data_IF_318776574034
#
_entry.id   IF_318776574034
#
_cell.length_a   1.000
_cell.length_b   1.000
_cell.length_c   1.000
_cell.angle_alpha   90.00
_cell.angle_beta   90.00
_cell.angle_gamma   90.00
#
_symmetry.space_group_name_H-M   'P 1'
#
loop_
_entity.id
_entity.type
_entity.pdbx_description
1 polymer ?
#
# COMPACT_ATOMS: atom_id res chain seq x y z
N UNK A 1 33.47 21.24 -10.56
CA UNK A 1 31.95 20.22 -10.26
C UNK A 1 32.32 18.96 -10.92
N UNK A 2 31.57 18.08 -10.47
CA UNK A 2 32.16 16.70 -11.18
C UNK A 2 31.49 16.41 -12.51
N UNK A 3 31.80 16.06 -13.40
CA UNK A 3 31.41 15.48 -14.72
C UNK A 3 30.59 14.05 -14.55
N UNK A 4 29.85 14.14 -15.66
CA UNK A 4 28.90 12.54 -15.27
C UNK A 4 28.68 12.05 -16.76
N UNK A 5 28.35 10.71 -17.55
CA UNK A 5 28.09 10.34 -18.30
C UNK A 5 27.14 9.86 -18.39
N UNK A 6 26.12 10.17 -18.70
CA UNK A 6 24.37 9.43 -19.04
C UNK A 6 24.26 8.75 -20.53
N UNK A 7 23.67 8.01 -20.30
CA UNK A 7 23.09 7.00 -21.36
C UNK A 7 21.54 7.19 -21.17
N UNK A 8 21.10 7.93 -22.42
CA UNK A 8 19.44 7.90 -22.30
C UNK A 8 18.99 7.23 -23.76
N UNK A 9 17.93 6.69 -23.34
CA UNK A 9 17.01 5.67 -24.05
C UNK A 9 15.85 5.55 -23.80
N UNK A 10 15.01 5.63 -25.48
CA UNK A 10 13.26 5.23 -25.39
C UNK A 10 13.39 4.09 -25.95
N UNK A 11 12.10 3.44 -25.78
CA UNK A 11 11.41 2.25 -25.88
C UNK A 11 10.93 2.80 -27.09
N UNK A 12 11.56 1.43 -28.29
CA UNK A 12 10.76 1.68 -29.67
C UNK A 12 10.27 0.42 -30.19
N UNK A 13 9.09 0.84 -30.33
CA UNK A 13 8.02 -0.56 -30.33
C UNK A 13 8.21 -0.87 -32.02
N UNK A 14 8.25 -2.69 -31.95
CA UNK A 14 8.47 -2.86 -33.20
C UNK A 14 7.50 -4.22 -33.27
N UNK A 15 6.97 -3.60 -34.32
CA UNK A 15 5.74 -4.74 -34.57
C UNK A 15 5.40 -5.43 -35.90
N UNK A 16 4.53 -6.34 -35.77
CA UNK A 16 4.31 -7.55 -36.90
C UNK A 16 2.47 -7.50 -37.27
N UNK A 17 1.79 -7.44 -38.40
CA UNK A 17 0.14 -8.00 -38.26
C UNK A 17 0.44 -8.82 -39.60
N UNK A 18 0.83 -10.54 -38.34
CA UNK A 18 0.42 -11.76 -39.13
C UNK A 18 -0.82 -12.07 -39.33
N UNK A 19 -1.65 -12.97 -39.52
CA UNK A 19 -3.02 -13.20 -40.10
C UNK A 19 -2.91 -14.74 -39.03
N UNK A 20 -3.54 -15.26 -38.04
CA UNK A 20 -3.34 -16.79 -37.81
C UNK A 20 -5.26 -17.40 -37.92
N UNK A 21 -5.28 -18.29 -38.53
CA UNK A 21 -6.56 -19.10 -38.57
C UNK A 21 -6.32 -20.24 -37.57
N UNK A 22 -7.15 -19.51 -36.31
CA UNK A 22 -7.73 -20.47 -35.35
C UNK A 22 -9.20 -20.67 -35.01
N UNK A 23 -9.63 -21.76 -34.10
CA UNK A 23 -10.99 -21.75 -33.74
C UNK A 23 -11.67 -20.66 -32.94
N UNK A 24 -10.32 -20.27 -31.69
CA UNK A 24 -10.75 -19.24 -30.66
C UNK A 24 -9.66 -18.30 -31.01
N UNK A 25 -9.62 -16.62 -30.59
CA UNK A 25 -9.59 -15.86 -29.77
C UNK A 25 -7.95 -16.10 -30.11
N UNK A 26 -8.14 -16.47 -28.30
CA UNK A 26 -7.05 -17.28 -27.49
C UNK A 26 -5.98 -17.99 -28.13
N UNK A 27 -6.72 -19.11 -29.21
CA UNK A 27 -5.73 -19.79 -29.89
C UNK A 27 -4.81 -19.28 -30.88
N UNK A 28 -5.38 -18.21 -31.47
CA UNK A 28 -4.87 -17.24 -32.19
C UNK A 28 -4.07 -16.41 -31.50
N UNK A 29 -3.79 -15.90 -30.45
CA UNK A 29 -3.26 -14.86 -29.83
C UNK A 29 -1.87 -15.84 -29.68
N UNK A 30 -1.87 -17.07 -29.06
CA UNK A 30 -1.31 -17.81 -29.02
C UNK A 30 0.13 -18.31 -29.70
N UNK A 31 -1.15 -18.39 -30.69
CA UNK A 31 -0.14 -18.61 -32.36
C UNK A 31 0.94 -17.58 -32.42
N UNK A 32 0.24 -15.97 -32.01
CA UNK A 32 0.86 -15.34 -32.65
C UNK A 32 2.30 -14.82 -31.75
N UNK A 33 1.97 -15.26 -30.23
CA UNK A 33 3.38 -14.99 -29.77
C UNK A 33 4.18 -15.98 -29.56
N UNK A 34 4.19 -17.60 -30.04
CA UNK A 34 4.93 -18.94 -30.38
C UNK A 34 5.49 -18.52 -31.42
N UNK A 35 5.09 -17.59 -32.89
CA UNK A 35 5.50 -17.45 -33.85
C UNK A 35 6.74 -16.33 -33.78
N UNK A 36 8.19 -17.08 -34.47
CA UNK A 36 9.05 -15.97 -34.48
C UNK A 36 9.65 -15.57 -35.67
N UNK A 37 8.72 -15.28 -36.59
CA UNK A 37 9.06 -14.93 -38.05
C UNK A 37 9.11 -13.04 -37.51
N UNK A 38 10.17 -12.45 -37.71
CA UNK A 38 10.48 -11.36 -37.69
C UNK A 38 10.43 -10.58 -38.88
N UNK A 39 10.70 -11.20 -40.01
CA UNK A 39 11.28 -10.23 -41.19
C UNK A 39 10.50 -9.27 -41.84
N UNK A 40 9.20 -9.45 -41.77
CA UNK A 40 7.60 -8.54 -41.80
C UNK A 40 8.06 -7.48 -40.58
N UNK A 41 8.83 -7.15 -39.67
CA UNK A 41 8.80 -6.25 -38.51
C UNK A 41 8.63 -5.16 -39.07
N UNK A 42 7.81 -4.03 -38.81
CA UNK A 42 7.69 -2.38 -38.62
C UNK A 42 8.66 -2.03 -37.29
N UNK A 43 9.31 -0.94 -37.48
CA UNK A 43 9.35 -0.09 -36.39
C UNK A 43 8.70 1.37 -36.39
N UNK A 44 8.07 1.59 -35.01
CA UNK A 44 7.01 2.98 -35.02
C UNK A 44 7.62 3.74 -34.51
N UNK A 45 8.09 4.58 -34.92
CA UNK A 45 9.24 5.71 -34.56
C UNK A 45 7.63 6.96 -33.61
N UNK A 46 6.43 6.57 -34.31
CA UNK A 46 5.98 8.00 -33.96
C UNK A 46 4.93 7.60 -32.44
N UNK A 47 5.12 6.03 -32.32
CA UNK A 47 5.07 5.65 -31.01
C UNK A 47 5.81 5.53 -29.97
N UNK A 48 6.97 5.95 -29.75
CA UNK A 48 8.12 5.82 -29.53
C UNK A 48 7.67 6.14 -28.24
N UNK A 49 8.20 5.72 -26.65
CA UNK A 49 8.47 5.57 -25.57
C UNK A 49 8.87 6.62 -24.79
N UNK A 50 8.66 7.00 -23.81
CA UNK A 50 9.40 8.08 -23.30
C UNK A 50 11.30 8.07 -23.18
N UNK A 51 12.01 9.12 -23.16
CA UNK A 51 13.90 9.24 -23.02
C UNK A 51 13.43 8.64 -21.63
N UNK A 52 14.53 7.93 -21.11
CA UNK A 52 14.65 7.72 -20.03
C UNK A 52 15.90 7.26 -19.56
N UNK A 53 16.73 7.21 -18.43
CA UNK A 53 17.64 6.94 -18.56
C UNK A 53 18.42 5.46 -18.06
N UNK A 54 19.02 4.68 -18.70
CA UNK A 54 19.46 3.65 -18.51
C UNK A 54 21.00 2.92 -17.92
N UNK A 55 21.65 4.34 -17.82
CA UNK A 55 22.74 4.27 -17.46
C UNK A 55 23.67 5.55 -16.89
N UNK A 56 24.55 5.43 -15.67
CA UNK A 56 25.18 7.04 -15.34
C UNK A 56 26.60 6.30 -15.05
N UNK A 57 27.75 7.21 -15.57
CA UNK A 57 29.14 6.96 -14.86
C UNK A 57 29.59 8.18 -14.43
N UNK A 58 30.64 8.16 -13.66
CA UNK A 58 31.10 8.96 -12.97
C UNK A 58 32.61 9.46 -13.90
N UNK A 59 32.54 10.85 -14.24
CA UNK A 59 33.80 11.43 -15.16
C UNK A 59 33.17 11.55 -16.37
N UNK A 60 34.07 12.11 -17.55
CA UNK A 60 33.77 12.55 -19.08
C UNK A 60 34.00 11.26 -19.87
N UNK A 61 32.96 10.59 -20.84
CA UNK A 61 33.16 9.25 -21.65
C UNK A 61 33.47 7.92 -20.93
N UNK A 62 32.63 8.42 -19.83
CA UNK A 62 33.05 6.73 -18.86
C UNK A 62 32.10 6.04 -19.27
N UNK A 63 31.32 5.81 -20.29
CA UNK A 63 30.07 4.96 -20.60
C UNK A 63 30.79 3.81 -20.83
N UNK A 64 30.35 2.58 -19.91
CA UNK A 64 30.92 0.86 -19.89
C UNK A 64 32.42 0.56 -19.38
N UNK A 65 32.84 1.83 -18.68
CA UNK A 65 34.36 1.83 -18.76
C UNK A 65 34.75 2.51 -17.03
N UNK A 66 34.20 3.70 -17.04
CA UNK A 66 34.16 4.21 -15.44
C UNK A 66 32.89 3.79 -14.55
N UNK A 67 33.74 3.99 -13.30
CA UNK A 67 32.39 4.04 -12.03
C UNK A 67 30.78 4.36 -12.45
N UNK A 68 30.39 2.74 -12.46
CA UNK A 68 28.66 3.51 -12.80
C UNK A 68 28.12 4.00 -11.28
N UNK A 69 27.23 4.41 -11.31
CA UNK A 69 26.30 4.87 -9.82
C UNK A 69 25.00 4.69 -10.41
N UNK A 70 24.48 4.00 -9.17
CA UNK A 70 22.93 4.00 -9.63
C UNK A 70 21.79 5.33 -10.28
N UNK A 71 20.88 4.95 -11.39
CA UNK A 71 20.08 5.82 -11.73
C UNK A 71 18.96 5.96 -10.56
N UNK A 72 18.88 7.46 -10.11
CA UNK A 72 17.22 7.75 -9.51
C UNK A 72 16.37 7.53 -10.37
N UNK A 73 15.19 6.78 -9.51
CA UNK A 73 14.17 6.36 -9.50
C UNK A 73 13.45 6.97 -10.71
N UNK A 74 12.98 8.35 -10.35
CA UNK A 74 12.39 8.62 -11.41
C UNK A 74 13.04 9.34 -12.59
N UNK A 75 14.11 8.43 -12.75
CA UNK A 75 14.53 8.90 -14.18
C UNK A 75 14.43 7.45 -15.14
N UNK A 76 13.60 6.52 -14.53
CA UNK A 76 13.48 5.04 -15.09
C UNK A 76 12.25 5.41 -16.05
N UNK A 77 11.63 5.01 -17.34
CA UNK A 77 10.29 4.74 -17.81
C UNK A 77 9.10 4.33 -16.40
N UNK A 78 7.91 5.53 -17.13
CA UNK A 78 6.88 5.07 -16.24
C UNK A 78 6.22 3.58 -16.05
N UNK A 79 6.69 2.74 -17.14
CA UNK A 79 6.11 1.56 -17.09
C UNK A 79 7.45 0.87 -16.27
N UNK A 80 8.76 1.03 -15.82
CA UNK A 80 9.74 0.41 -14.99
C UNK A 80 9.21 1.16 -13.28
N UNK A 81 9.03 2.42 -13.06
CA UNK A 81 8.40 2.85 -12.06
C UNK A 81 7.43 2.47 -11.60
N UNK A 82 6.89 1.90 -12.55
CA UNK A 82 5.10 1.00 -11.96
C UNK A 82 5.21 -0.23 -11.42
N UNK A 83 6.14 -0.99 -12.42
CA UNK A 83 6.31 -2.70 -11.84
C UNK A 83 7.19 -2.58 -10.89
N UNK A 84 8.29 -1.58 -10.77
CA UNK A 84 9.22 -0.96 -9.26
C UNK A 84 8.50 -1.30 -8.34
N UNK A 85 7.05 -0.08 -8.26
CA UNK A 85 6.51 0.15 -7.20
C UNK A 85 5.69 -0.28 -6.97
N UNK A 86 4.92 -1.66 -7.76
CA UNK A 86 3.68 -2.54 -7.73
C UNK A 86 4.43 -3.42 -6.50
N UNK A 87 5.90 -3.76 -6.43
CA UNK A 87 6.09 -4.67 -5.60
C UNK A 87 6.45 -4.02 -3.79
N UNK A 88 6.61 -2.91 -3.69
CA UNK A 88 6.79 -1.83 -2.44
C UNK A 88 5.08 -2.19 -1.64
N UNK A 89 4.01 -1.52 -3.31
CA UNK A 89 2.56 -1.13 -2.45
C UNK A 89 2.07 -2.62 -2.04
N UNK A 90 2.39 -4.15 -2.86
CA UNK A 90 1.99 -5.06 -2.41
C UNK A 90 2.62 -5.67 -0.82
N UNK A 91 4.17 -5.08 -0.47
CA UNK A 91 4.53 -5.17 0.34
C UNK A 91 3.83 -4.27 1.80
N UNK A 92 3.62 -3.27 1.01
CA UNK A 92 2.85 -2.39 1.83
C UNK A 92 1.55 -2.75 2.94
N UNK A 93 0.79 -3.74 1.35
CA UNK A 93 -0.81 -3.97 1.80
C UNK A 93 -0.70 -5.35 2.22
N UNK A 94 0.15 -6.36 2.55
CA UNK A 94 0.51 -7.28 3.33
C UNK A 94 0.75 -7.18 4.64
N UNK A 95 1.85 -6.26 5.11
CA UNK A 95 2.21 -5.32 6.30
C UNK A 95 0.79 -4.66 6.91
N UNK A 96 -0.18 -4.08 6.13
CA UNK A 96 -1.02 -3.82 6.66
C UNK A 96 -2.65 -4.96 6.79
N UNK A 97 -2.38 -5.59 5.91
CA UNK A 97 -3.35 -7.26 6.32
C UNK A 97 -2.82 -7.94 7.55
N UNK A 98 -1.65 -8.06 7.89
CA UNK A 98 -1.13 -8.81 9.02
C UNK A 98 -1.62 -7.91 10.30
N UNK A 99 -1.34 -6.83 9.93
CA UNK A 99 -1.55 -5.55 11.61
C UNK A 99 -3.23 -6.03 11.48
N UNK A 100 -4.05 -5.70 10.68
CA UNK A 100 -5.33 -6.11 10.58
C UNK A 100 -5.84 -7.11 11.58
N UNK A 101 -5.71 -7.78 11.02
CA UNK A 101 -5.72 -9.51 11.22
C UNK A 101 -5.24 -9.96 12.44
N UNK A 102 -3.92 -9.26 13.42
CA UNK A 102 -3.19 -8.98 14.48
C UNK A 102 -3.89 -8.28 15.46
N UNK A 103 -4.83 -7.40 15.17
CA UNK A 103 -5.44 -6.49 15.96
C UNK A 103 -4.18 -5.17 16.36
N UNK A 104 -3.37 -5.29 15.78
CA UNK A 104 -2.57 -4.13 16.17
C UNK A 104 -2.05 -2.71 15.41
N UNK A 105 -2.46 -1.57 15.93
CA UNK A 105 -2.07 -0.53 15.71
C UNK A 105 -1.05 -0.41 14.87
N UNK A 106 -0.87 0.03 13.68
CA UNK A 106 0.02 -0.03 12.99
C UNK A 106 0.90 0.85 13.06
N UNK A 107 2.41 1.15 13.28
CA UNK A 107 3.56 1.71 14.46
C UNK A 107 3.80 3.63 12.96
N UNK A 108 4.06 4.17 13.73
CA UNK A 108 3.93 5.69 12.75
C UNK A 108 5.28 5.91 12.05
N UNK A 109 5.97 4.72 12.12
CA UNK A 109 7.16 4.82 11.16
C UNK A 109 6.32 4.03 10.19
N UNK A 110 5.86 3.05 9.83
CA UNK A 110 5.39 2.44 8.71
C UNK A 110 4.25 3.51 8.34
N UNK A 111 3.36 3.84 9.12
CA UNK A 111 2.47 5.55 8.51
C UNK A 111 3.06 6.39 7.75
N UNK A 112 4.18 6.56 8.32
CA UNK A 112 5.29 7.36 7.86
C UNK A 112 5.40 7.06 6.06
N UNK A 113 6.00 6.02 6.33
CA UNK A 113 6.86 4.98 5.00
C UNK A 113 5.22 5.13 4.28
N UNK A 114 4.33 4.66 4.83
CA UNK A 114 3.41 4.26 3.77
C UNK A 114 2.46 5.66 2.93
N UNK A 115 2.39 6.63 3.48
CA UNK A 115 1.97 8.01 2.93
C UNK A 115 3.41 8.29 1.87
N UNK A 116 4.38 8.24 2.02
CA UNK A 116 5.61 8.34 1.25
C UNK A 116 5.47 7.89 -0.01
N UNK A 117 5.21 6.27 0.12
CA UNK A 117 5.05 5.68 -1.12
C UNK A 117 3.78 5.73 -1.90
N UNK A 118 2.64 6.34 -0.94
CA UNK A 118 1.21 6.57 -1.94
C UNK A 118 1.81 7.87 -2.62
N UNK A 119 2.68 8.61 -2.11
CA UNK A 119 2.60 10.01 -2.88
C UNK A 119 3.60 10.08 -4.23
N UNK A 120 4.42 9.15 -4.08
CA UNK A 120 5.60 8.21 -5.43
C UNK A 120 4.37 7.81 -5.88
N UNK A 121 3.80 6.71 -5.43
CA UNK A 121 2.47 5.95 -6.76
C UNK A 121 1.74 7.18 -7.27
N UNK A 122 1.36 8.29 -6.92
CA UNK A 122 1.07 9.19 -7.43
C UNK A 122 1.30 10.10 -8.22
N UNK A 123 3.00 10.10 -7.95
CA UNK A 123 3.83 11.15 -8.82
C UNK A 123 3.60 9.96 -10.10
N UNK A 124 4.19 8.80 -10.05
CA UNK A 124 4.47 7.97 -10.97
C UNK A 124 3.12 7.86 -11.94
N UNK A 125 2.03 7.42 -11.64
CA UNK A 125 0.82 7.83 -12.05
C UNK A 125 0.58 9.57 -13.03
N UNK A 126 0.82 10.79 -12.24
CA UNK A 126 1.32 11.72 -13.14
C UNK A 126 2.39 11.94 -13.77
N UNK A 127 3.03 11.05 -13.97
CA UNK A 127 4.47 11.12 -14.87
C UNK A 127 5.06 12.41 -14.09
N UNK A 128 5.51 12.56 -12.84
CA UNK A 128 5.58 13.52 -11.94
C UNK A 128 7.13 13.16 -11.64
N UNK A 129 8.06 13.66 -11.29
CA UNK A 129 8.88 13.24 -10.30
C UNK A 129 8.63 12.71 -8.67
N UNK A 130 9.64 12.03 -8.37
CA UNK A 130 9.77 11.15 -7.40
C UNK A 130 9.17 12.85 -6.45
N UNK A 131 8.19 12.66 -4.83
CA UNK A 131 8.21 13.40 -3.78
C UNK A 131 9.98 14.08 -3.45
N UNK A 132 10.56 15.25 -3.24
CA UNK A 132 11.36 15.82 -2.62
C UNK A 132 11.08 15.51 -0.97
N UNK A 133 10.19 15.90 -0.36
CA UNK A 133 10.13 15.93 1.01
C UNK A 133 9.00 15.13 1.69
N UNK A 134 9.13 15.10 2.89
CA UNK A 134 8.46 13.63 3.58
C UNK A 134 7.07 14.13 3.68
N UNK A 135 5.70 13.46 3.32
CA UNK A 135 4.58 13.75 3.67
C UNK A 135 4.54 13.83 5.19
N UNK A 136 3.94 14.53 5.77
CA UNK A 136 3.88 14.32 7.10
C UNK A 136 2.80 13.20 6.89
N UNK A 137 2.79 12.31 7.62
CA UNK A 137 2.17 11.48 8.28
C UNK A 137 0.77 11.64 8.90
N UNK A 138 -0.34 11.12 8.85
CA UNK A 138 -1.49 11.79 10.23
C UNK A 138 -1.23 11.55 11.08
N UNK A 139 -1.75 12.30 11.97
CA UNK A 139 -1.18 12.01 13.56
C UNK A 139 -1.53 10.76 13.94
N UNK A 140 -0.98 10.45 14.95
CA UNK A 140 -1.34 9.02 15.16
C UNK A 140 -3.03 8.83 16.01
N UNK A 141 -4.06 8.11 16.25
CA UNK A 141 -4.94 8.07 16.40
C UNK A 141 -5.16 6.59 17.24
N UNK A 142 -5.36 6.60 18.70
CA UNK A 142 -5.68 5.22 19.67
C UNK A 142 -6.88 4.74 19.58
N UNK A 143 -6.82 4.08 19.40
CA UNK A 143 -8.40 2.86 19.95
C UNK A 143 -8.51 2.73 21.47
N UNK A 144 -9.53 3.45 21.82
CA UNK A 144 -9.93 3.05 23.26
C UNK A 144 -10.92 1.77 23.67
N UNK A 145 -11.71 1.52 22.50
CA UNK A 145 -12.47 0.25 22.59
C UNK A 145 -12.66 -0.45 21.39
N UNK A 146 -12.67 -1.67 21.67
CA UNK A 146 -13.16 -2.57 20.57
C UNK A 146 -13.87 -3.35 20.63
N UNK A 147 -15.18 -3.64 19.50
CA UNK A 147 -16.03 -4.54 19.97
C UNK A 147 -15.59 -6.07 18.70
N UNK A 148 -15.56 -6.81 19.53
CA UNK A 148 -14.95 -8.25 18.76
C UNK A 148 -16.20 -9.31 18.97
N UNK A 149 -16.51 -9.56 17.46
CA UNK A 149 -17.77 -10.62 17.16
C UNK A 149 -17.28 -12.04 17.99
N UNK A 150 -16.07 -12.54 17.98
CA UNK A 150 -15.86 -13.59 18.49
C UNK A 150 -15.77 -13.70 19.91
N UNK A 151 -15.41 -12.27 20.16
CA UNK A 151 -15.80 -12.23 21.90
C UNK A 151 -17.26 -12.09 22.36
N UNK A 152 -18.07 -11.37 21.36
CA UNK A 152 -19.57 -11.49 21.49
C UNK A 152 -20.22 -12.77 21.46
N UNK A 153 -19.28 -13.59 20.65
CA UNK A 153 -19.74 -15.45 20.53
C UNK A 153 -19.63 -16.13 21.96
N UNK A 154 -18.45 -15.81 22.41
CA UNK A 154 -17.89 -16.12 23.61
C UNK A 154 -18.82 -16.03 24.78
N UNK A 155 -19.25 -14.21 25.02
CA UNK A 155 -20.48 -13.74 25.95
C UNK A 155 -21.51 -14.68 25.80
N UNK A 156 -22.19 -14.91 24.04
CA UNK A 156 -23.23 -15.48 24.03
C UNK A 156 -23.24 -17.31 24.68
N UNK A 157 -22.11 -18.00 24.77
CA UNK A 157 -22.20 -18.67 24.86
C UNK A 157 -22.40 -18.88 26.82
N UNK A 158 -22.08 -17.72 27.29
CA UNK A 158 -22.28 -17.89 28.51
C UNK A 158 -23.42 -17.64 29.42
N UNK A 159 -24.48 -16.64 28.35
CA UNK A 159 -25.70 -16.31 28.94
C UNK A 159 -26.92 -17.68 29.12
N UNK A 160 -26.97 -18.43 28.74
CA UNK A 160 -27.65 -19.27 29.08
C UNK A 160 -27.18 -20.16 31.05
N UNK A 161 -26.54 -19.64 31.59
CA UNK A 161 -25.59 -19.93 32.30
C UNK A 161 -26.10 -19.52 33.73
N UNK A 162 -26.38 -17.70 33.33
CA UNK A 162 -27.25 -17.05 33.98
C UNK A 162 -28.43 -16.05 33.67
N UNK A 163 -28.97 -16.50 32.70
CA UNK A 163 -30.27 -16.42 32.74
C UNK A 163 -30.92 -17.46 31.87
N UNK A 164 -32.38 -18.25 33.23
CA UNK A 164 -32.76 -19.12 32.56
C UNK A 164 -33.65 -19.07 31.29
N UNK A 165 -34.12 -17.86 30.71
CA UNK A 165 -35.07 -17.52 29.98
C UNK A 165 -34.60 -17.75 28.89
N UNK A 166 -33.12 -17.98 28.39
CA UNK A 166 -32.53 -18.41 27.21
C UNK A 166 -32.11 -19.51 27.29
N UNK A 167 -32.07 -20.44 28.34
CA UNK A 167 -31.53 -22.02 28.82
C UNK A 167 -32.26 -23.11 27.56
N UNK A 168 -33.34 -22.50 26.48
CA UNK A 168 -33.54 -23.39 25.58
C UNK A 168 -33.49 -22.81 24.21
N UNK A 169 -32.66 -21.54 24.42
CA UNK A 169 -31.70 -21.39 23.02
C UNK A 169 -30.39 -22.41 22.94
N UNK A 170 -30.50 -23.35 21.90
CA UNK A 170 -29.17 -23.43 21.52
C UNK A 170 -28.42 -22.65 20.84
N UNK A 171 -26.76 -22.71 21.29
CA UNK A 171 -26.23 -21.23 21.05
C UNK A 171 -25.51 -21.47 19.25
N UNK A 172 -25.75 -22.38 18.78
CA UNK A 172 -25.92 -22.83 17.81
C UNK A 172 -27.11 -22.53 16.73
N UNK A 173 -28.04 -22.08 17.51
CA UNK A 173 -29.05 -21.09 16.55
C UNK A 173 -28.68 -19.72 16.19
N UNK A 174 -28.24 -19.25 16.89
CA UNK A 174 -27.34 -17.70 16.89
C UNK A 174 -26.32 -17.82 15.54
N UNK A 175 -26.78 -17.22 14.25
CA UNK A 175 -25.82 -17.50 13.52
C UNK A 175 -25.03 -15.78 13.18
N UNK A 176 -23.77 -16.62 12.71
CA UNK A 176 -22.83 -15.27 12.48
C UNK A 176 -23.39 -14.00 12.06
N UNK A 177 -24.71 -14.03 10.74
CA UNK A 177 -25.14 -12.86 10.48
C UNK A 177 -25.86 -12.28 11.87
N UNK A 178 -26.69 -12.89 12.86
CA UNK A 178 -27.39 -12.16 14.19
C UNK A 178 -26.31 -11.66 14.54
N UNK A 179 -25.35 -12.50 14.75
CA UNK A 179 -23.99 -11.27 15.45
C UNK A 179 -23.24 -10.03 15.12
N UNK A 180 -23.62 -10.27 13.77
CA UNK A 180 -23.15 -9.63 12.70
C UNK A 180 -23.66 -8.27 12.85
N UNK A 181 -25.03 -8.52 12.39
CA UNK A 181 -26.05 -7.34 12.79
C UNK A 181 -26.37 -6.57 13.78
N UNK A 182 -25.98 -7.43 15.29
CA UNK A 182 -26.02 -7.04 16.70
C UNK A 182 -25.18 -6.34 17.09
N UNK A 183 -23.89 -6.63 16.68
CA UNK A 183 -22.45 -5.65 17.15
C UNK A 183 -22.37 -4.36 15.77
N UNK A 184 -23.08 -4.65 14.94
CA UNK A 184 -23.17 -3.24 14.01
C UNK A 184 -24.38 -2.36 14.75
N UNK A 185 -25.33 -2.74 15.30
CA UNK A 185 -26.66 -2.52 15.76
C UNK A 185 -25.75 -1.29 17.06
N UNK A 186 -25.01 -2.34 17.99
CA UNK A 186 -24.46 -1.48 19.00
C UNK A 186 -23.00 -0.51 19.40
N UNK A 187 -22.35 -0.76 17.58
CA UNK A 187 -21.06 -0.12 17.64
C UNK A 187 -22.00 1.31 17.03
N UNK A 188 -23.03 1.43 16.16
CA UNK A 188 -23.72 2.44 15.80
C UNK A 188 -24.36 3.07 16.91
N UNK A 189 -25.21 2.69 17.90
CA UNK A 189 -25.98 3.04 18.89
C UNK A 189 -25.50 3.48 19.94
N UNK A 190 -24.20 2.91 20.73
CA UNK A 190 -23.62 3.18 21.39
C UNK A 190 -22.61 4.50 21.70
N UNK A 191 -23.59 5.69 22.77
CA UNK A 191 -22.33 6.97 23.02
C UNK A 191 -21.50 6.57 24.06
N UNK A 192 -19.77 7.05 22.79
CA UNK A 192 -18.74 6.67 23.97
C UNK A 192 -18.17 8.24 24.16
N UNK A 193 -19.13 9.33 23.84
CA UNK A 193 -18.64 10.60 24.22
C UNK A 193 -17.99 11.00 25.13
N UNK A 194 -18.51 10.54 26.32
CA UNK A 194 -18.00 10.86 27.62
C UNK A 194 -16.91 10.16 28.22
N UNK A 195 -16.53 8.99 27.77
CA UNK A 195 -15.50 8.09 27.96
C UNK A 195 -14.39 8.86 27.19
N UNK A 196 -14.15 8.83 25.91
CA UNK A 196 -13.31 10.03 24.92
C UNK A 196 -12.79 10.79 25.68
N UNK A 197 -13.89 11.43 25.92
CA UNK A 197 -13.61 13.39 26.54
C UNK A 197 -12.80 13.07 27.87
N UNK A 198 -13.45 11.89 29.02
CA UNK A 198 -12.37 11.58 30.23
C UNK A 198 -10.95 10.96 29.45
N UNK A 199 -11.19 10.13 28.59
CA UNK A 199 -9.55 9.91 28.17
C UNK A 199 -8.24 10.71 27.72
N UNK A 200 -9.32 11.96 27.07
CA UNK A 200 -8.41 12.72 26.07
C UNK A 200 -8.29 14.18 27.55
N UNK A 201 -8.77 14.04 28.38
CA UNK A 201 -8.29 15.03 29.10
C UNK A 201 -7.11 14.31 30.31
N UNK A 202 -7.59 13.02 30.38
CA UNK A 202 -6.52 12.43 31.43
C UNK A 202 -5.15 12.23 30.67
N UNK A 203 -4.98 12.29 29.37
CA UNK A 203 -3.76 12.12 28.64
C UNK A 203 -3.12 13.48 28.64
N UNK A 204 -4.18 14.60 28.15
CA UNK A 204 -3.29 16.22 28.12
C UNK A 204 -2.72 16.43 29.86
N UNK A 205 -3.49 15.56 31.17
CA UNK A 205 -2.84 16.00 32.12
C UNK A 205 -1.95 15.19 32.32
N UNK A 206 -1.51 14.31 31.94
CA UNK A 206 -0.22 13.54 31.83
C UNK A 206 0.82 14.25 31.05
N UNK A 207 0.30 14.29 29.76
CA UNK A 207 1.42 14.82 29.28
C UNK A 207 2.53 16.40 29.78
N UNK A 208 0.87 17.27 30.51
CA UNK A 208 1.27 18.72 31.00
C UNK A 208 2.76 18.21 32.01
N UNK A 209 2.07 16.81 33.14
CA UNK A 209 2.96 16.32 34.39
C UNK A 209 4.05 16.59 33.88
N UNK A 210 4.27 15.62 33.14
CA UNK A 210 5.51 14.76 32.50
C UNK A 210 6.33 16.47 31.89
N UNK A 211 5.69 17.11 30.97
CA UNK A 211 6.68 18.69 30.70
C UNK A 211 7.04 19.20 31.91
N UNK A 212 5.89 19.46 33.16
CA UNK A 212 6.56 20.38 33.91
C UNK A 212 7.75 19.05 34.94
N UNK A 213 7.81 17.98 34.89
CA UNK A 213 9.02 17.60 35.85
C UNK A 213 10.02 17.49 34.74
N UNK A 214 10.59 17.64 33.36
CA UNK A 214 11.34 17.34 32.69
C UNK A 214 12.04 18.99 32.97
N UNK A 215 11.25 20.15 32.87
CA UNK A 215 11.27 21.41 33.07
C UNK A 215 11.86 22.44 34.25
N UNK A 216 11.24 21.71 35.23
CA UNK A 216 11.71 21.88 36.69
C UNK A 216 12.17 20.24 37.51
N UNK A 217 13.74 19.65 36.89
CA UNK A 217 14.19 18.48 37.82
C UNK A 217 14.01 19.03 39.12
N UNK A 218 14.17 18.16 40.15
CA UNK A 218 14.06 18.80 41.72
C UNK A 218 15.61 18.82 41.98
#
# INVERSE_FOLDING_TARGET
MPDFTIETTYHLPVFRHPTYAADTLEAACRAAVEDNDWDIAEKDYDSSGEVHITGVWEGAHSAYTGPSVPVPSQFYEAVQRRARHFEILLGLLKMFFDDAHAARSPSPDWLARSAWEIARGEAILGNAPDPDEPVEPPKANHILARLQEDQVRNAIAAVPEVDDNFRALSPTAITDDDIHTACLTIATTMDVSDVVGNAEFQAALAAIRAAHQRLHPA
#
